data_IF_882294999700
#
_entry.id   IF_882294999700
#
_cell.length_a   1.000
_cell.length_b   1.000
_cell.length_c   1.000
_cell.angle_alpha   90.00
_cell.angle_beta   90.00
_cell.angle_gamma   90.00
#
_symmetry.space_group_name_H-M   'P 1'
#
loop_
_entity.id
_entity.type
_entity.pdbx_description
1 polymer ?
#
# COMPACT_ATOMS: atom_id res chain seq x y z
N UNK A 1 1.70 20.43 -1.45
CA UNK A 1 3.20 19.82 -1.58
C UNK A 1 3.46 19.60 -3.17
N UNK A 2 2.69 19.80 -3.92
CA UNK A 2 3.06 19.58 -5.80
C UNK A 2 2.55 21.06 -6.29
N UNK A 3 3.70 21.73 -6.88
CA UNK A 3 3.27 22.62 -8.10
C UNK A 3 2.36 22.38 -9.09
N UNK A 4 1.67 23.79 -8.67
CA UNK A 4 0.44 23.80 -9.60
C UNK A 4 0.85 24.25 -11.19
N UNK A 5 2.06 24.93 -11.49
CA UNK A 5 2.78 24.79 -12.84
C UNK A 5 3.61 24.01 -13.37
N UNK A 6 3.94 23.04 -12.75
CA UNK A 6 5.20 21.81 -13.73
C UNK A 6 4.67 20.48 -12.54
N UNK A 7 3.51 20.42 -11.85
CA UNK A 7 3.08 18.90 -11.46
C UNK A 7 4.71 18.73 -10.59
N UNK A 8 5.43 19.21 -10.25
CA UNK A 8 6.79 18.67 -9.44
C UNK A 8 6.18 19.17 -8.13
N UNK A 9 7.04 17.79 -6.82
CA UNK A 9 6.86 17.84 -5.79
C UNK A 9 7.83 19.50 -5.62
N UNK A 10 7.26 20.44 -4.46
CA UNK A 10 7.71 21.45 -4.02
C UNK A 10 8.82 21.02 -2.85
N UNK A 11 9.94 21.56 -2.65
CA UNK A 11 10.57 21.92 -1.29
C UNK A 11 10.62 22.61 -0.41
N UNK A 12 10.57 22.33 1.01
CA UNK A 12 10.67 23.50 2.04
C UNK A 12 11.53 24.55 2.09
N UNK A 13 11.96 26.01 1.93
CA UNK A 13 12.66 26.36 2.22
C UNK A 13 12.42 27.55 2.99
N UNK A 14 13.35 27.85 3.89
CA UNK A 14 13.94 28.90 4.85
C UNK A 14 13.86 29.95 4.45
N UNK A 15 12.87 31.14 5.06
CA UNK A 15 12.99 32.70 4.30
C UNK A 15 13.26 33.34 5.84
N UNK A 16 13.62 33.90 6.49
CA UNK A 16 13.14 34.48 7.27
C UNK A 16 12.54 34.42 8.75
N UNK A 17 12.54 33.06 9.05
CA UNK A 17 11.92 32.43 9.84
C UNK A 17 10.37 31.75 9.30
N UNK A 18 10.02 32.19 8.46
CA UNK A 18 8.88 31.20 7.38
C UNK A 18 9.36 30.00 6.71
N UNK A 19 8.33 28.51 6.83
CA UNK A 19 9.48 28.23 6.19
C UNK A 19 8.16 27.93 4.44
N UNK A 20 8.65 28.19 3.34
CA UNK A 20 7.72 28.42 2.17
C UNK A 20 8.03 27.63 1.08
N UNK A 21 7.44 27.37 0.46
CA UNK A 21 7.39 25.89 -0.44
C UNK A 21 7.56 26.34 -2.03
N UNK A 22 9.05 26.09 -2.47
CA UNK A 22 9.65 26.61 -3.84
C UNK A 22 9.76 25.35 -4.36
N UNK A 23 9.38 25.20 -5.64
CA UNK A 23 9.24 24.31 -6.77
C UNK A 23 10.86 24.87 -7.07
N UNK A 24 11.44 23.43 -7.43
CA UNK A 24 12.65 23.34 -7.67
C UNK A 24 13.06 23.46 -9.29
N UNK A 25 11.92 22.94 -9.62
CA UNK A 25 11.96 23.60 -11.42
C UNK A 25 11.58 24.80 -12.36
N UNK A 26 10.31 25.30 -11.76
CA UNK A 26 9.47 26.50 -12.53
C UNK A 26 9.83 27.25 -11.59
N UNK A 27 10.85 27.31 -10.14
CA UNK A 27 10.88 28.82 -9.48
C UNK A 27 9.72 28.53 -8.66
N UNK A 28 8.52 28.53 -9.03
CA UNK A 28 7.16 28.60 -8.16
C UNK A 28 7.30 28.73 -6.61
N UNK A 29 7.31 29.97 -6.09
CA UNK A 29 7.21 30.36 -4.48
C UNK A 29 5.82 29.98 -4.01
N UNK A 30 5.60 28.92 -3.61
CA UNK A 30 4.25 28.93 -3.07
C UNK A 30 4.25 29.27 -1.22
N UNK A 31 2.69 29.95 -0.79
CA UNK A 31 2.57 30.53 0.59
C UNK A 31 2.65 29.37 1.40
N UNK A 32 2.67 30.11 2.92
CA UNK A 32 3.44 29.40 4.02
C UNK A 32 2.67 27.70 4.45
N UNK A 33 3.89 26.92 4.20
CA UNK A 33 3.80 25.57 4.41
C UNK A 33 3.42 25.84 6.53
N UNK A 34 2.47 25.27 6.58
CA UNK A 34 2.03 24.16 8.22
C UNK A 34 3.01 23.39 8.40
N UNK A 35 3.48 23.60 9.31
CA UNK A 35 4.83 22.86 10.11
C UNK A 35 4.53 21.37 9.50
N UNK A 36 5.51 21.25 8.96
CA UNK A 36 5.05 19.95 8.53
C UNK A 36 6.12 19.24 9.34
N UNK A 37 5.63 19.11 10.66
CA UNK A 37 6.60 17.77 11.75
C UNK A 37 6.69 16.27 10.57
N UNK A 38 7.83 16.22 10.57
CA UNK A 38 8.88 15.01 9.79
C UNK A 38 8.49 13.88 10.81
N UNK A 39 7.40 13.37 10.74
CA UNK A 39 6.89 12.00 11.97
C UNK A 39 7.77 11.40 11.00
N UNK A 40 9.06 10.85 11.20
CA UNK A 40 9.17 9.80 10.99
C UNK A 40 8.91 7.99 12.29
N UNK A 41 7.63 8.27 11.47
CA UNK A 41 6.94 7.32 12.55
C UNK A 41 7.39 5.83 10.93
N UNK A 42 8.67 5.28 11.60
CA UNK A 42 8.19 3.63 10.94
C UNK A 42 7.39 2.97 11.71
N UNK A 43 5.97 3.11 10.88
CA UNK A 43 4.64 2.48 11.45
C UNK A 43 5.15 1.17 10.67
N UNK A 44 5.59 0.64 11.34
CA UNK A 44 4.94 -1.33 11.45
C UNK A 44 3.55 -1.38 11.33
N UNK A 45 3.27 -0.49 10.18
CA UNK A 45 1.76 -0.56 9.78
C UNK A 45 1.22 -2.25 9.41
N UNK A 46 0.73 -2.87 10.81
CA UNK A 46 -0.16 -4.09 10.73
C UNK A 46 -0.13 -4.44 9.33
N UNK A 47 0.56 -5.14 9.01
CA UNK A 47 0.07 -6.07 7.07
C UNK A 47 -1.32 -5.94 6.71
N UNK A 48 -0.75 -4.46 6.08
CA UNK A 48 -1.99 -4.17 4.84
C UNK A 48 -3.23 -5.25 4.71
N UNK A 49 -4.13 -5.21 4.88
CA UNK A 49 -4.95 -6.14 4.75
C UNK A 49 -4.92 -6.01 2.73
N UNK A 50 -4.12 -6.94 2.57
CA UNK A 50 -3.82 -6.89 0.96
C UNK A 50 -5.17 -7.20 0.21
N UNK A 51 -5.83 -5.83 -0.30
CA UNK A 51 -7.48 -6.83 -0.90
C UNK A 51 -7.13 -7.66 -1.65
N UNK A 52 -7.76 -8.70 -1.44
CA UNK A 52 -7.68 -9.81 -2.23
C UNK A 52 -8.84 -9.31 -3.02
N UNK A 53 -8.72 -8.66 -4.61
CA UNK A 53 -9.53 -7.76 -5.68
C UNK A 53 -9.77 -9.75 -5.82
N UNK A 54 -11.26 -9.95 -6.00
CA UNK A 54 -12.10 -10.80 -6.33
C UNK A 54 -11.65 -11.43 -7.40
N UNK A 55 -11.46 -10.85 -8.41
CA UNK A 55 -11.42 -10.91 -9.92
C UNK A 55 -10.59 -11.12 -10.23
N UNK A 56 -8.65 -11.15 -9.19
CA UNK A 56 -7.89 -12.01 -9.85
C UNK A 56 -7.64 -13.35 -9.49
N UNK A 57 -8.72 -13.61 -8.56
CA UNK A 57 -9.08 -14.99 -8.05
C UNK A 57 -9.26 -16.29 -9.17
N UNK A 58 -9.89 -15.45 -10.10
CA UNK A 58 -9.99 -16.54 -11.98
C UNK A 58 -9.05 -17.11 -12.34
N UNK A 59 -7.82 -16.50 -12.43
CA UNK A 59 -6.66 -16.75 -12.43
C UNK A 59 -5.82 -18.34 -11.82
N UNK A 60 -6.39 -18.01 -10.55
CA UNK A 60 -5.45 -18.71 -9.30
C UNK A 60 -6.15 -20.37 -9.39
N UNK A 61 -4.77 -21.09 -9.14
CA UNK A 61 -5.01 -22.44 -9.28
C UNK A 61 -6.38 -23.22 -8.30
N UNK A 62 -7.23 -23.87 -8.46
CA UNK A 62 -7.67 -24.37 -7.96
C UNK A 62 -7.59 -25.64 -7.05
N UNK A 63 -7.17 -25.93 -6.12
CA UNK A 63 -6.40 -27.09 -4.57
C UNK A 63 -7.86 -27.70 -4.34
N UNK A 64 -7.76 -28.72 -3.56
CA UNK A 64 -8.63 -29.60 -3.04
C UNK A 64 -8.39 -29.39 -1.57
N UNK A 65 -9.06 -28.62 -1.08
CA UNK A 65 -9.09 -27.96 0.76
C UNK A 65 -10.53 -27.94 1.30
N UNK A 66 -10.33 -28.66 2.25
CA UNK A 66 -12.05 -28.17 3.15
C UNK A 66 -12.09 -27.20 3.68
N UNK A 67 -13.01 -26.23 3.29
CA UNK A 67 -13.60 -24.70 4.17
C UNK A 67 -13.93 -25.12 5.52
N UNK A 68 -13.54 -24.94 6.30
CA UNK A 68 -14.17 -24.89 7.89
C UNK A 68 -15.62 -24.24 7.98
N UNK A 69 -15.54 -23.53 7.13
CA UNK A 69 -17.22 -22.42 7.13
C UNK A 69 -18.22 -23.26 6.42
N UNK A 70 -18.21 -23.91 5.14
CA UNK A 70 -19.19 -24.27 4.73
C UNK A 70 -18.81 -25.88 3.86
N UNK A 71 -18.05 -26.48 4.34
CA UNK A 71 -17.69 -27.73 4.43
C UNK A 71 -17.23 -28.03 2.53
N UNK A 72 -16.73 -26.82 1.90
CA UNK A 72 -16.74 -27.36 0.28
C UNK A 72 -15.21 -27.67 -0.15
N UNK A 73 -14.41 -28.39 -0.93
CA UNK A 73 -13.54 -29.00 -0.85
C UNK A 73 -12.35 -28.46 -2.12
N UNK A 74 -12.69 -27.31 -2.47
CA UNK A 74 -12.27 -26.24 -3.35
C UNK A 74 -11.83 -25.07 -2.79
N UNK A 75 -10.82 -24.80 -3.15
CA UNK A 75 -10.06 -23.53 -2.95
C UNK A 75 -9.20 -23.01 -3.68
N UNK A 76 -9.06 -21.52 -3.93
CA UNK A 76 -8.17 -20.85 -4.75
C UNK A 76 -6.79 -20.89 -3.68
N UNK A 77 -5.61 -21.23 -4.37
CA UNK A 77 -4.55 -21.34 -3.64
C UNK A 77 -3.64 -19.97 -4.25
N UNK A 78 -3.26 -19.18 -3.51
CA UNK A 78 -1.91 -17.94 -3.73
C UNK A 78 -0.85 -18.27 -2.87
N UNK A 79 0.20 -17.89 -3.07
CA UNK A 79 1.42 -17.67 -2.78
C UNK A 79 1.57 -16.14 -2.67
N UNK A 80 1.82 -15.63 -1.21
CA UNK A 80 1.97 -14.29 -1.25
C UNK A 80 3.76 -14.12 -0.84
N UNK A 81 4.55 -13.46 -1.60
CA UNK A 81 5.68 -13.19 -0.78
C UNK A 81 5.86 -12.14 0.11
N UNK A 82 6.18 -11.91 1.19
CA UNK A 82 6.41 -11.02 2.11
C UNK A 82 7.80 -10.48 1.83
N UNK A 83 7.55 -9.16 1.92
CA UNK A 83 8.83 -7.90 1.82
C UNK A 83 10.21 -8.80 2.30
N UNK A 84 9.83 -9.45 3.24
CA UNK A 84 11.01 -9.76 4.19
C UNK A 84 11.59 -11.05 3.53
N UNK A 85 13.20 -11.03 3.04
CA UNK A 85 13.40 -12.15 2.39
C UNK A 85 14.02 -13.31 3.34
N UNK A 86 13.74 -13.55 4.51
CA UNK A 86 14.16 -14.28 5.68
C UNK A 86 12.72 -15.13 5.83
N UNK A 87 11.55 -14.74 5.78
CA UNK A 87 10.57 -15.46 5.55
C UNK A 87 10.15 -16.40 4.14
N UNK A 88 9.68 -17.59 4.90
CA UNK A 88 9.32 -18.53 3.93
C UNK A 88 7.72 -17.88 3.39
N UNK A 89 7.58 -17.92 2.10
CA UNK A 89 6.21 -17.78 1.11
C UNK A 89 4.79 -17.60 2.16
N UNK A 90 4.19 -17.02 1.84
CA UNK A 90 2.91 -17.35 2.74
C UNK A 90 1.74 -17.92 1.87
N UNK A 91 1.17 -19.09 2.31
CA UNK A 91 0.27 -19.82 1.43
C UNK A 91 -1.39 -19.34 2.02
N UNK A 92 -1.88 -18.82 1.00
CA UNK A 92 -3.16 -18.31 1.42
C UNK A 92 -4.11 -19.60 0.67
N UNK A 93 -5.34 -19.72 1.43
CA UNK A 93 -6.35 -20.32 0.64
C UNK A 93 -7.66 -20.07 0.49
N UNK A 94 -8.10 -19.52 -0.44
CA UNK A 94 -9.87 -18.71 -0.27
C UNK A 94 -10.42 -20.04 -1.43
N UNK A 95 -11.60 -20.20 -0.14
CA UNK A 95 -13.14 -20.93 -0.82
C UNK A 95 -13.54 -20.55 -1.97
N UNK A 96 -14.10 -21.17 -2.08
CA UNK A 96 -14.93 -20.96 -4.21
C UNK A 96 -15.71 -20.84 -3.88
N UNK A 97 -16.21 -20.95 -2.45
CA UNK A 97 -17.84 -20.58 -2.85
C UNK A 97 -18.60 -19.57 -1.85
N UNK A 98 -17.74 -19.65 -0.36
CA UNK A 98 -17.87 -18.54 0.45
C UNK A 98 -16.99 -17.56 0.38
N UNK A 99 -15.75 -17.84 -0.19
CA UNK A 99 -14.86 -16.70 -0.15
C UNK A 99 -13.73 -16.55 0.91
N UNK A 100 -14.26 -17.74 1.98
CA UNK A 100 -13.24 -17.23 3.73
C UNK A 100 -12.03 -18.11 3.11
N UNK A 101 -10.92 -17.47 3.67
CA UNK A 101 -9.40 -17.60 4.00
C UNK A 101 -8.95 -18.73 5.03
#
# INVERSE_FOLDING_TARGET
MICPKCGSLMTPAKKKDKIIFKCPICGYEGEEGKKVDIVSSVSTSSAEEIPIIKEKLLSSPIVTKVCPKCGNSKAYFQMIQTRSADEPPTRIYLCTKCGYA
#
